data_IF_416675273569
#
_entry.id   IF_416675273569
#
_cell.length_a   1.000
_cell.length_b   1.000
_cell.length_c   1.000
_cell.angle_alpha   90.00
_cell.angle_beta   90.00
_cell.angle_gamma   90.00
#
_symmetry.space_group_name_H-M   'P 1'
#
loop_
_entity.id
_entity.type
_entity.pdbx_description
1 polymer ?
#
# COMPACT_ATOMS: atom_id res chain seq x y z
N UNK A 1 33.03 -3.71 -8.83
CA UNK A 1 32.13 -3.26 -9.55
C UNK A 1 30.82 -3.94 -9.15
N UNK A 2 29.73 -2.88 -8.39
CA UNK A 2 28.72 -3.53 -8.41
C UNK A 2 27.86 -3.58 -9.94
N UNK A 3 27.17 -4.61 -10.30
CA UNK A 3 26.93 -3.86 -11.38
C UNK A 3 25.75 -3.02 -11.52
N UNK A 4 25.40 -2.21 -12.10
CA UNK A 4 24.37 -1.04 -12.31
C UNK A 4 23.41 -1.74 -12.00
N UNK A 5 21.98 -2.00 -11.52
CA UNK A 5 21.01 -2.60 -11.90
C UNK A 5 20.33 -1.28 -12.69
N UNK A 6 19.85 -1.45 -13.96
CA UNK A 6 19.09 -0.86 -15.04
C UNK A 6 17.80 -0.37 -13.93
N UNK A 7 17.93 0.97 -13.93
CA UNK A 7 16.79 1.41 -13.05
C UNK A 7 15.00 1.06 -14.15
N UNK A 8 14.48 1.02 -13.17
CA UNK A 8 12.72 0.39 -13.65
C UNK A 8 12.32 1.66 -14.90
N UNK A 9 12.77 3.13 -14.22
CA UNK A 9 12.23 3.78 -15.59
C UNK A 9 13.09 4.13 -16.96
N UNK A 10 13.85 3.03 -17.36
CA UNK A 10 14.96 2.90 -18.37
C UNK A 10 14.19 1.70 -19.15
N UNK A 11 12.82 1.37 -18.72
CA UNK A 11 12.48 0.60 -19.55
C UNK A 11 11.50 0.65 -20.32
N UNK A 12 11.44 0.85 -21.63
CA UNK A 12 10.37 1.32 -22.58
C UNK A 12 8.70 1.12 -22.69
N UNK A 13 8.78 0.18 -21.38
CA UNK A 13 7.24 0.02 -20.97
C UNK A 13 6.79 0.67 -19.81
N UNK A 14 7.28 0.90 -18.66
CA UNK A 14 7.29 2.35 -18.10
C UNK A 14 6.89 3.12 -18.31
N UNK A 15 7.85 3.84 -19.39
CA UNK A 15 7.43 5.19 -20.09
C UNK A 15 5.78 5.44 -20.51
N UNK A 16 5.62 4.50 -20.70
CA UNK A 16 4.04 3.96 -21.27
C UNK A 16 3.24 4.11 -20.59
N UNK A 17 3.48 4.26 -19.17
CA UNK A 17 2.21 4.50 -17.51
C UNK A 17 2.60 5.05 -16.87
N UNK A 18 2.83 6.53 -16.85
CA UNK A 18 3.57 7.44 -15.63
C UNK A 18 2.88 7.26 -14.97
N UNK A 19 1.40 7.15 -15.24
CA UNK A 19 0.37 6.62 -13.73
C UNK A 19 0.34 5.95 -12.69
N UNK A 20 0.70 4.74 -13.56
CA UNK A 20 1.32 3.18 -12.76
C UNK A 20 2.32 3.46 -11.72
N UNK A 21 3.43 4.15 -12.46
CA UNK A 21 4.52 4.29 -11.81
C UNK A 21 5.09 5.13 -11.60
N UNK A 22 4.21 6.05 -10.27
CA UNK A 22 4.04 6.91 -9.75
C UNK A 22 5.54 6.66 -8.90
N UNK A 23 6.41 7.97 -8.35
CA UNK A 23 7.43 7.80 -7.09
C UNK A 23 6.52 7.66 -5.82
N UNK A 24 5.49 8.16 -5.93
CA UNK A 24 4.43 8.29 -4.54
C UNK A 24 3.15 7.45 -4.76
N UNK A 25 2.77 6.70 -3.90
CA UNK A 25 1.04 6.00 -4.30
C UNK A 25 0.78 6.94 -4.52
N UNK A 26 -0.75 6.99 -5.04
CA UNK A 26 -2.16 7.57 -4.74
C UNK A 26 -2.65 7.03 -3.57
N UNK A 27 -3.10 7.95 -1.93
CA UNK A 27 -2.49 7.09 -1.03
C UNK A 27 -4.17 6.30 -1.26
N UNK A 28 -5.35 6.60 -1.92
CA UNK A 28 -6.61 6.00 -1.85
C UNK A 28 -6.60 5.74 -2.97
N UNK A 29 -7.01 4.05 -2.78
CA UNK A 29 -7.35 3.93 -4.66
C UNK A 29 -8.36 4.45 -4.87
N UNK A 30 -8.28 4.37 -6.01
CA UNK A 30 -9.11 5.17 -7.18
C UNK A 30 -10.48 4.16 -7.06
N UNK A 31 -11.73 4.82 -6.96
CA UNK A 31 -13.19 4.15 -6.75
C UNK A 31 -13.02 2.77 -7.86
N UNK A 32 -13.13 1.78 -6.90
CA UNK A 32 -13.71 0.62 -8.00
C UNK A 32 -15.04 0.77 -8.44
N UNK A 33 -14.88 0.13 -9.88
CA UNK A 33 -16.54 0.16 -10.30
C UNK A 33 -17.56 -0.80 -9.51
N UNK A 34 -16.16 -2.02 -8.49
CA UNK A 34 -16.49 -3.05 -8.11
C UNK A 34 -16.70 -2.76 -6.29
N UNK A 35 -17.69 -3.21 -6.02
CA UNK A 35 -17.57 -3.27 -4.12
C UNK A 35 -16.72 -4.21 -3.77
N UNK A 36 -15.97 -4.20 -2.93
CA UNK A 36 -15.04 -5.31 -1.97
C UNK A 36 -16.01 -5.72 -0.72
N UNK A 37 -16.85 -6.80 -0.73
CA UNK A 37 -17.24 -7.42 -0.29
C UNK A 37 -16.11 -8.31 0.80
N UNK A 38 -16.25 -8.68 1.96
CA UNK A 38 -15.57 -9.48 2.63
C UNK A 38 -16.47 -10.47 3.98
N UNK A 39 -16.99 -11.28 2.56
CA UNK A 39 -17.57 -12.95 3.51
C UNK A 39 -16.89 -13.65 4.49
N UNK A 40 -17.42 -13.67 5.93
CA UNK A 40 -17.28 -14.54 6.68
C UNK A 40 -18.05 -15.72 7.08
N UNK A 41 -16.53 -17.08 7.24
CA UNK A 41 -16.91 -17.85 7.39
C UNK A 41 -18.69 -18.07 8.53
N UNK A 42 -19.04 -18.69 8.77
CA UNK A 42 -20.68 -18.90 9.37
C UNK A 42 -19.79 -19.25 10.45
N UNK A 43 -20.58 -18.06 11.87
CA UNK A 43 -19.98 -18.59 13.19
C UNK A 43 -18.76 -17.68 13.61
N UNK A 44 -18.20 -16.75 12.46
CA UNK A 44 -17.07 -16.10 12.84
C UNK A 44 -17.68 -14.69 13.60
N UNK A 45 -17.10 -14.26 14.60
CA UNK A 45 -17.43 -13.19 15.68
C UNK A 45 -16.83 -11.52 15.55
N UNK A 46 -17.13 -10.97 15.58
CA UNK A 46 -15.97 -9.87 15.38
C UNK A 46 -14.64 -9.84 16.79
N UNK A 47 -13.22 -9.52 16.01
CA UNK A 47 -12.40 -9.70 17.08
C UNK A 47 -11.99 -8.36 17.62
N UNK A 48 -11.67 -7.87 19.18
CA UNK A 48 -11.57 -6.80 19.91
C UNK A 48 -10.12 -7.33 20.15
N UNK A 49 -9.00 -6.59 19.79
CA UNK A 49 -7.96 -6.80 20.63
C UNK A 49 -7.02 -5.47 20.70
N UNK A 50 -6.48 -5.15 21.87
CA UNK A 50 -5.96 -4.10 22.71
C UNK A 50 -4.78 -3.99 21.76
N UNK A 51 -5.07 -2.63 21.34
CA UNK A 51 -3.65 -1.91 20.23
C UNK A 51 -2.03 -2.72 21.00
N UNK A 52 -1.05 -2.59 19.98
CA UNK A 52 0.10 -2.78 20.94
C UNK A 52 0.66 -1.70 21.20
N UNK A 53 2.01 -1.33 22.20
CA UNK A 53 2.12 -0.17 22.87
C UNK A 53 3.36 -0.32 21.36
N UNK A 54 3.51 1.45 21.17
CA UNK A 54 4.24 1.63 20.13
C UNK A 54 5.09 2.58 21.19
N UNK A 55 6.15 3.09 20.65
CA UNK A 55 7.18 4.42 20.66
C UNK A 55 6.20 5.86 19.95
N UNK A 56 6.90 6.54 20.71
CA UNK A 56 6.57 8.15 20.53
C UNK A 56 6.88 8.36 19.03
N UNK A 57 7.76 7.62 18.29
CA UNK A 57 8.16 8.09 17.46
C UNK A 57 7.29 6.97 16.14
N UNK A 58 7.26 5.90 16.47
CA UNK A 58 6.37 4.96 16.03
C UNK A 58 5.10 5.74 15.46
N UNK A 59 4.17 6.38 16.49
CA UNK A 59 3.13 7.19 16.66
C UNK A 59 2.83 8.27 15.56
N UNK A 60 4.05 8.62 15.64
CA UNK A 60 4.18 9.95 14.95
C UNK A 60 4.07 9.36 13.26
N UNK A 61 4.52 8.13 12.86
CA UNK A 61 5.63 7.98 11.48
C UNK A 61 4.19 7.46 11.25
N UNK A 62 3.12 6.63 12.22
CA UNK A 62 1.73 5.99 12.12
C UNK A 62 0.80 7.01 11.85
N UNK A 63 1.03 8.43 12.01
CA UNK A 63 0.13 9.60 11.95
C UNK A 63 0.37 10.44 10.33
N UNK A 64 1.58 10.32 10.08
CA UNK A 64 1.69 10.75 9.20
C UNK A 64 1.47 9.86 7.83
N UNK A 65 0.91 8.65 7.94
CA UNK A 65 0.90 8.00 6.76
C UNK A 65 -0.57 8.34 6.12
#
# INVERSE_FOLDING_TARGET
MTPEIPSIHDQPIVSKFPDVFLDKLPGIPPVREVELNIELIPGAEPISKAPYRMAPVELKELKDQ
#
